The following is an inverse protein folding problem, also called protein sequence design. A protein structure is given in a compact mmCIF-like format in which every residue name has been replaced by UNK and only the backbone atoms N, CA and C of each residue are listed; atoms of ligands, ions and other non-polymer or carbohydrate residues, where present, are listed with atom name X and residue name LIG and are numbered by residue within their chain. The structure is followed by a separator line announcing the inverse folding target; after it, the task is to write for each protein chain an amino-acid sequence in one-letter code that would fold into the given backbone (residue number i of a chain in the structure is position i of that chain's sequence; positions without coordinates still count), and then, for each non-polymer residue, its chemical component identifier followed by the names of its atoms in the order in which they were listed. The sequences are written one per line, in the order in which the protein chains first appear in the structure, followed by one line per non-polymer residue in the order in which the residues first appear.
data_IF_672781370554
#
_entry.id   IF_672781370554
#
_cell.length_a   1.000
_cell.length_b   1.000
_cell.length_c   1.000
_cell.angle_alpha   90.00
_cell.angle_beta   90.00
_cell.angle_gamma   90.00
#
_symmetry.space_group_name_H-M   'P 1'
#
loop_
_entity.id
_entity.type
_entity.pdbx_description
1 polymer ?
#
# COMPACT_ATOMS: atom_id res chain seq x y z
N UNK A 1 11.58 -1.65 -18.00
CA UNK A 1 11.44 -3.20 -17.38
C UNK A 1 9.65 -2.99 -17.26
N UNK A 2 8.89 -4.56 -17.78
CA UNK A 2 7.56 -4.60 -17.43
C UNK A 2 7.14 -4.85 -16.03
N UNK A 3 5.95 -3.91 -15.53
CA UNK A 3 6.11 -4.19 -14.21
C UNK A 3 5.16 -5.21 -13.80
N UNK A 4 5.55 -6.70 -13.14
CA UNK A 4 5.04 -7.66 -12.44
C UNK A 4 4.50 -7.67 -11.97
N UNK A 5 2.95 -7.95 -11.73
CA UNK A 5 2.01 -8.28 -11.03
C UNK A 5 2.83 -8.84 -9.61
N UNK A 6 2.87 -8.98 -8.72
CA UNK A 6 3.16 -9.34 -7.70
C UNK A 6 2.10 -9.92 -6.29
N UNK A 7 2.02 -10.83 -6.34
CA UNK A 7 1.23 -11.09 -4.80
C UNK A 7 1.72 -10.98 -3.40
N UNK A 8 1.24 -10.13 -2.54
CA UNK A 8 2.01 -10.04 -1.16
C UNK A 8 1.26 -10.36 -0.04
N UNK A 9 1.62 -12.06 0.52
CA UNK A 9 0.90 -12.19 1.37
C UNK A 9 0.80 -11.28 2.75
N UNK A 10 -0.07 -11.32 2.98
CA UNK A 10 -0.25 -10.52 4.44
C UNK A 10 -1.32 -10.77 5.31
N UNK A 11 -0.73 -10.69 6.34
CA UNK A 11 -1.67 -11.30 7.92
C UNK A 11 -2.44 -10.31 8.29
N UNK A 12 -4.01 -11.14 9.00
CA UNK A 12 -5.36 -10.60 9.31
C UNK A 12 -5.37 -9.17 9.47
N UNK A 13 -4.35 -9.08 10.76
CA UNK A 13 -3.90 -8.08 11.17
C UNK A 13 -3.73 -6.88 9.88
N UNK A 14 -2.68 -7.17 9.25
CA UNK A 14 -2.15 -6.01 8.38
C UNK A 14 -3.13 -5.97 7.07
N UNK A 15 -3.77 -6.85 6.67
CA UNK A 15 -4.97 -6.65 5.71
C UNK A 15 -6.34 -5.80 6.40
N UNK A 16 -6.30 -5.65 8.05
CA UNK A 16 -7.47 -5.08 8.22
C UNK A 16 -7.10 -3.51 8.42
N UNK A 17 -5.86 -3.25 8.60
CA UNK A 17 -5.10 -1.77 8.72
C UNK A 17 -4.89 -1.16 7.28
N UNK A 18 -4.80 -1.88 6.15
CA UNK A 18 -4.62 -1.51 5.17
C UNK A 18 -6.05 -1.36 4.33
N UNK A 19 -7.03 -1.77 4.72
CA UNK A 19 -8.47 -1.73 4.88
C UNK A 19 -9.02 -0.39 4.95
N UNK A 20 -8.82 0.23 6.21
CA UNK A 20 -8.93 1.30 7.24
C UNK A 20 -8.79 2.14 6.52
N UNK A 21 -6.71 2.15 6.44
CA UNK A 21 -6.87 3.45 5.38
C UNK A 21 -7.36 3.43 4.15
N UNK A 22 -7.36 2.61 3.31
CA UNK A 22 -8.07 2.73 2.05
C UNK A 22 -8.78 3.20 2.26
N UNK A 23 -9.83 3.13 3.13
CA UNK A 23 -11.26 3.59 3.69
C UNK A 23 -11.30 5.34 4.02
N UNK A 24 -10.71 5.68 4.92
CA UNK A 24 -9.91 6.94 5.30
C UNK A 24 -9.35 8.06 4.60
N UNK A 25 -8.70 7.52 3.45
CA UNK A 25 -8.09 8.34 2.26
C UNK A 25 -8.86 8.20 1.20
N UNK A 26 -10.06 7.73 0.86
CA UNK A 26 -11.04 7.61 -0.74
C UNK A 26 -10.70 6.81 -1.31
N UNK A 27 -9.29 5.73 -1.57
CA UNK A 27 -8.41 5.19 -2.63
C UNK A 27 -9.78 4.05 -3.10
N UNK A 28 -9.40 3.93 -4.91
CA UNK A 28 -10.54 2.83 -4.89
C UNK A 28 -9.72 1.49 -4.96
N UNK A 29 -8.62 1.38 -5.16
CA UNK A 29 -8.05 0.21 -4.82
C UNK A 29 -6.73 0.01 -3.91
N UNK A 30 -6.84 -1.48 -3.21
CA UNK A 30 -5.12 -1.63 -2.30
C UNK A 30 -3.96 -1.52 -3.17
N UNK A 31 -4.04 -1.55 -4.47
CA UNK A 31 -2.84 -1.23 -5.32
C UNK A 31 -2.31 0.36 -5.16
N UNK A 32 -3.35 1.33 -5.13
CA UNK A 32 -2.83 2.41 -4.89
C UNK A 32 -2.90 2.79 -3.31
N UNK A 33 -3.58 2.11 -2.36
CA UNK A 33 -3.41 2.45 -1.31
C UNK A 33 -1.86 1.85 -0.57
N UNK A 34 -0.83 1.01 -1.34
CA UNK A 34 -0.08 0.23 -1.02
C UNK A 34 1.34 1.19 -2.07
N UNK A 35 0.96 1.46 -3.06
CA UNK A 35 1.61 2.57 -3.65
C UNK A 35 1.81 4.04 -2.79
N UNK A 36 1.10 4.98 -2.60
CA UNK A 36 0.81 6.05 -1.59
C UNK A 36 1.71 5.75 -0.57
N UNK A 37 1.95 4.78 0.01
CA UNK A 37 2.31 3.77 1.80
C UNK A 37 4.02 3.72 0.64
N UNK A 38 3.91 3.19 0.18
CA UNK A 38 5.87 2.78 -0.80
C UNK A 38 6.11 4.36 -1.05
N UNK A 39 5.35 5.60 -1.98
CA UNK A 39 5.92 6.46 -1.81
C UNK A 39 6.38 7.13 -0.64
N UNK A 40 5.70 7.29 0.42
CA UNK A 40 5.60 7.93 2.14
C UNK A 40 6.79 7.61 2.73
N UNK A 41 7.08 6.10 2.25
CA UNK A 41 8.46 5.27 3.18
C UNK A 41 9.61 6.16 2.18
N UNK A 42 9.70 5.89 0.71
CA UNK A 42 10.60 6.48 0.32
C UNK A 42 11.45 8.13 0.55
N UNK A 43 10.06 8.43 0.40
CA UNK A 43 10.58 9.39 0.82
C UNK A 43 11.13 10.03 2.40
N UNK A 44 10.46 9.31 3.53
CA UNK A 44 11.09 9.48 4.64
C UNK A 44 12.38 8.65 4.66
N UNK A 45 12.85 7.72 3.98
CA UNK A 45 14.29 6.89 4.54
C UNK A 45 15.59 7.88 3.72
N UNK A 46 14.81 8.88 2.45
CA UNK A 46 16.27 9.06 1.46
C UNK A 46 15.93 11.23 1.81
N UNK A 47 15.59 11.36 3.19
CA UNK A 47 15.84 12.58 3.31
C UNK A 47 17.51 12.71 4.48
#
# INVERSE_FOLDING_TARGET
MAATEAQIPLSKERRRELKVLKAEEDRRSYDETLAALLDAYDTEDND
#
